data_IF_816466708493
#
_entry.id   IF_816466708493
#
_cell.length_a   1.000
_cell.length_b   1.000
_cell.length_c   1.000
_cell.angle_alpha   90.00
_cell.angle_beta   90.00
_cell.angle_gamma   90.00
#
_symmetry.space_group_name_H-M   'P 1'
#
loop_
_entity.id
_entity.type
_entity.pdbx_description
1 polymer ?
#
# COMPACT_ATOMS: atom_id res chain seq x y z
N UNK A 1 11.69 -24.29 10.69
CA UNK A 1 11.68 -22.90 9.64
C UNK A 1 10.34 -22.50 9.38
N UNK A 2 10.16 -23.75 8.31
CA UNK A 2 9.18 -23.58 7.29
C UNK A 2 7.81 -23.61 8.17
N UNK A 3 7.45 -24.14 9.35
CA UNK A 3 6.20 -23.89 10.13
C UNK A 3 5.64 -22.69 10.65
N UNK A 4 6.89 -21.61 11.05
CA UNK A 4 7.22 -20.51 11.18
C UNK A 4 6.91 -19.26 10.29
N UNK A 5 7.63 -19.19 9.24
CA UNK A 5 7.46 -18.97 7.82
C UNK A 5 5.28 -18.53 7.73
N UNK A 6 5.27 -20.19 7.62
CA UNK A 6 3.31 -20.11 7.24
C UNK A 6 2.62 -19.65 8.46
N UNK A 7 3.65 -19.55 10.07
CA UNK A 7 2.48 -18.68 10.66
C UNK A 7 2.73 -17.07 10.55
N UNK A 8 4.03 -16.48 10.36
CA UNK A 8 4.19 -15.48 9.63
C UNK A 8 3.59 -15.02 8.83
N UNK A 9 3.26 -15.90 7.54
CA UNK A 9 2.50 -15.64 6.56
C UNK A 9 0.50 -15.27 6.96
N UNK A 10 0.24 -16.19 7.53
CA UNK A 10 -1.31 -16.30 8.05
C UNK A 10 -1.58 -15.07 9.13
N UNK A 11 0.09 -14.59 9.70
CA UNK A 11 -0.10 -13.39 10.61
C UNK A 11 -0.46 -12.31 9.69
N UNK A 12 0.34 -12.41 8.94
CA UNK A 12 0.22 -11.25 7.83
C UNK A 12 -1.39 -11.43 6.80
N UNK A 13 -1.86 -12.27 6.56
CA UNK A 13 -3.13 -12.71 6.09
C UNK A 13 -4.19 -12.12 7.04
N UNK A 14 -4.16 -12.44 8.22
CA UNK A 14 -5.00 -11.83 9.56
C UNK A 14 -5.19 -10.40 9.91
N UNK A 15 -3.75 -10.48 10.28
CA UNK A 15 -3.65 -8.68 10.93
C UNK A 15 -3.70 -7.85 9.70
N UNK A 16 -2.89 -7.91 9.29
CA UNK A 16 -2.65 -6.73 7.89
C UNK A 16 -2.96 -6.11 7.29
N UNK A 17 -3.62 -7.59 6.22
CA UNK A 17 -4.63 -7.26 5.54
C UNK A 17 -6.07 -8.01 5.43
N UNK A 18 -6.27 -8.20 6.53
CA UNK A 18 -7.34 -8.71 7.13
C UNK A 18 -8.57 -9.55 6.24
N UNK A 19 -7.85 -10.93 5.86
CA UNK A 19 -7.87 -11.97 5.35
C UNK A 19 -8.84 -12.78 6.45
N UNK A 20 -10.21 -13.66 5.68
CA UNK A 20 -10.78 -14.57 6.53
C UNK A 20 -10.23 -15.95 6.80
N UNK A 21 -10.59 -16.83 7.36
CA UNK A 21 -10.31 -18.53 7.45
C UNK A 21 -9.89 -19.53 5.94
N UNK A 22 -10.83 -19.13 5.23
CA UNK A 22 -10.66 -20.11 4.12
C UNK A 22 -9.28 -19.43 3.54
N UNK A 23 -8.68 -18.18 3.31
CA UNK A 23 -7.62 -17.66 2.50
C UNK A 23 -6.61 -18.23 3.98
N UNK A 24 -6.54 -18.12 4.92
CA UNK A 24 -5.76 -18.60 5.83
C UNK A 24 -5.29 -19.78 5.94
N UNK A 25 -6.15 -21.03 5.51
CA UNK A 25 -6.07 -21.92 5.34
C UNK A 25 -5.36 -22.22 3.97
N UNK A 26 -6.21 -21.67 2.77
CA UNK A 26 -5.21 -21.54 1.78
C UNK A 26 -3.51 -20.59 2.21
N UNK A 27 -3.22 -20.10 3.06
CA UNK A 27 -2.00 -19.96 3.03
C UNK A 27 -1.15 -20.92 3.63
N UNK A 28 -1.78 -21.76 4.45
CA UNK A 28 -1.28 -23.06 5.13
C UNK A 28 -0.77 -23.93 4.20
N UNK A 29 -1.56 -24.28 2.62
CA UNK A 29 -1.80 -25.45 2.27
C UNK A 29 -1.10 -24.90 1.19
N UNK A 30 -0.72 -23.92 0.46
CA UNK A 30 -0.36 -23.29 -0.79
C UNK A 30 1.04 -24.15 -1.62
N UNK A 31 1.90 -24.37 -0.55
CA UNK A 31 2.86 -25.25 -0.96
C UNK A 31 2.91 -26.73 -0.88
N UNK A 32 1.79 -27.53 -0.47
CA UNK A 32 1.91 -28.67 0.57
C UNK A 32 2.17 -29.29 -0.96
N UNK A 33 1.61 -29.29 -2.22
CA UNK A 33 1.24 -29.79 -2.91
C UNK A 33 3.13 -30.16 -3.33
N UNK A 34 3.75 -29.25 -3.60
CA UNK A 34 5.00 -28.82 -4.15
C UNK A 34 6.12 -29.66 -3.02
N UNK A 35 5.77 -30.07 -1.39
CA UNK A 35 6.38 -30.19 -0.64
C UNK A 35 6.10 -31.82 -0.03
N UNK A 36 5.23 -32.13 -0.55
CA UNK A 36 4.39 -33.39 -0.14
C UNK A 36 3.59 -34.15 -1.59
N UNK A 37 3.95 -35.69 -0.93
CA UNK A 37 2.57 -36.48 -1.76
C UNK A 37 1.32 -36.42 -1.59
N UNK A 38 0.60 -34.92 -0.92
CA UNK A 38 -0.51 -34.76 -0.84
C UNK A 38 -0.82 -33.93 -1.98
N UNK A 39 -2.47 -35.30 -2.76
CA UNK A 39 -3.02 -35.01 -3.97
C UNK A 39 -3.93 -33.69 -3.92
N UNK A 40 -4.40 -33.60 -4.95
CA UNK A 40 -5.62 -32.21 -4.48
C UNK A 40 -7.22 -32.89 -4.19
N UNK A 41 -7.00 -34.02 -5.01
CA UNK A 41 -8.46 -34.83 -4.32
C UNK A 41 -8.70 -34.94 -3.13
N UNK A 42 -7.19 -35.42 -2.08
CA UNK A 42 -6.96 -35.45 -0.49
C UNK A 42 -7.77 -33.87 0.29
N UNK A 43 -6.73 -33.00 -0.80
CA UNK A 43 -7.18 -31.71 -0.13
C UNK A 43 -8.43 -31.36 -0.32
N UNK A 44 -9.49 -31.59 -1.45
CA UNK A 44 -10.90 -31.33 -1.56
C UNK A 44 -11.46 -32.10 -0.58
N UNK A 45 -11.23 -33.22 -0.57
CA UNK A 45 -12.10 -34.25 0.77
C UNK A 45 -12.08 -33.62 1.81
N UNK A 46 -10.60 -33.04 2.72
CA UNK A 46 -10.69 -32.61 3.75
C UNK A 46 -11.14 -30.90 4.12
N UNK A 47 -10.52 -30.40 3.00
CA UNK A 47 -11.15 -28.97 2.81
C UNK A 47 -12.12 -28.10 2.35
N UNK A 48 -12.59 -29.03 1.39
CA UNK A 48 -13.86 -28.79 0.68
C UNK A 48 -13.21 -28.07 -0.73
N UNK A 49 -13.81 -28.04 -1.56
CA UNK A 49 -14.12 -27.77 -3.30
C UNK A 49 -13.29 -26.43 -3.00
N UNK A 50 -13.82 -25.46 -2.27
CA UNK A 50 -13.51 -23.90 -2.85
C UNK A 50 -11.48 -23.74 -2.19
N UNK A 51 -11.11 -24.38 -1.17
CA UNK A 51 -9.13 -24.63 -1.25
C UNK A 51 -8.72 -25.33 -1.76
N UNK A 52 -9.12 -26.44 -2.17
CA UNK A 52 -8.68 -27.28 -3.64
C UNK A 52 -8.51 -25.92 -4.88
N UNK A 53 -9.58 -25.60 -5.33
CA UNK A 53 -9.80 -24.21 -6.08
C UNK A 53 -8.23 -23.12 -6.42
N UNK A 54 -8.34 -22.89 -5.16
CA UNK A 54 -7.35 -21.77 -4.60
C UNK A 54 -6.02 -22.51 -4.62
N UNK A 55 -5.58 -23.71 -4.11
CA UNK A 55 -4.55 -24.14 -4.28
C UNK A 55 -4.04 -24.87 -5.50
N UNK A 56 -4.81 -24.97 -6.00
CA UNK A 56 -4.61 -25.41 -7.96
C UNK A 56 -4.30 -23.90 -8.36
N UNK A 57 -5.01 -23.17 -8.25
CA UNK A 57 -4.76 -21.72 -9.10
C UNK A 57 -3.58 -21.18 -8.34
N UNK A 58 -3.01 -21.43 -7.14
CA UNK A 58 -1.67 -21.31 -6.26
C UNK A 58 -0.45 -21.91 -7.37
N UNK A 59 -1.18 -22.92 -7.64
CA UNK A 59 0.34 -23.91 -8.27
C UNK A 59 0.81 -23.96 -9.83
N UNK A 60 -0.77 -23.42 -10.42
CA UNK A 60 -0.79 -23.12 -11.61
C UNK A 60 0.39 -21.53 -12.20
N UNK A 61 0.09 -21.03 -10.84
CA UNK A 61 0.15 -19.37 -11.27
C UNK A 61 2.21 -19.57 -10.87
N UNK A 62 2.39 -20.66 -9.68
CA UNK A 62 3.50 -20.71 -9.49
C UNK A 62 4.58 -21.06 -10.69
N UNK A 63 4.12 -22.29 -11.19
CA UNK A 63 4.79 -23.08 -12.15
C UNK A 63 5.13 -22.13 -13.61
N UNK A 64 4.09 -21.23 -13.50
CA UNK A 64 4.70 -20.24 -14.72
C UNK A 64 5.57 -19.27 -14.89
N UNK A 65 6.18 -19.36 -13.56
CA UNK A 65 7.75 -18.29 -12.80
C UNK A 65 8.89 -19.00 -12.86
N UNK A 66 8.93 -20.35 -13.24
CA UNK A 66 9.77 -21.17 -13.47
C UNK A 66 10.13 -21.44 -14.66
N UNK A 67 9.21 -20.81 -15.67
CA UNK A 67 9.34 -20.51 -17.10
C UNK A 67 10.50 -19.70 -17.46
N UNK A 68 10.98 -18.41 -16.53
CA UNK A 68 11.82 -17.26 -16.87
C UNK A 68 10.77 -16.46 -17.44
N UNK A 69 9.67 -16.09 -17.11
CA UNK A 69 8.31 -15.18 -17.64
C UNK A 69 8.94 -13.66 -16.64
N UNK A 70 9.27 -12.35 -18.04
CA UNK A 70 9.47 -11.44 -17.55
C UNK A 70 8.29 -10.62 -17.23
N UNK A 71 8.11 -10.02 -16.08
CA UNK A 71 6.80 -8.70 -15.39
C UNK A 71 6.83 -7.53 -16.31
N UNK A 72 8.40 -7.13 -16.44
CA UNK A 72 8.39 -5.84 -17.16
C UNK A 72 7.01 -5.87 -18.53
N UNK A 73 6.99 -6.71 -19.18
CA UNK A 73 5.87 -6.61 -20.24
C UNK A 73 4.26 -6.53 -19.17
N UNK A 74 3.51 -5.29 -20.01
CA UNK A 74 2.30 -5.50 -19.89
C UNK A 74 1.60 -6.55 -20.22
N UNK A 75 1.67 -7.12 -21.11
CA UNK A 75 0.87 -8.28 -22.01
C UNK A 75 1.24 -9.57 -21.07
N UNK A 76 2.53 -9.64 -20.49
CA UNK A 76 2.63 -10.44 -19.30
C UNK A 76 1.97 -10.87 -18.50
N UNK A 77 1.93 -9.42 -18.00
CA UNK A 77 1.03 -9.55 -16.85
C UNK A 77 -0.20 -9.58 -16.56
N UNK A 78 -0.81 -9.14 -17.62
CA UNK A 78 -2.41 -9.24 -18.50
C UNK A 78 -2.37 -10.79 -18.33
N UNK A 79 -1.71 -10.88 -18.97
CA UNK A 79 -2.04 -13.01 -19.35
C UNK A 79 -1.78 -13.45 -17.79
N UNK A 80 -0.84 -13.24 -17.18
CA UNK A 80 -0.69 -13.72 -15.56
C UNK A 80 -2.19 -13.18 -14.50
N UNK A 81 -2.85 -12.63 -14.57
CA UNK A 81 -3.66 -11.49 -13.85
C UNK A 81 -4.78 -12.70 -14.78
N UNK A 82 -5.09 -12.80 -15.97
CA UNK A 82 -6.26 -13.52 -16.72
C UNK A 82 -5.72 -14.97 -16.14
N UNK A 83 -5.27 -15.68 -15.81
CA UNK A 83 -5.06 -17.02 -15.51
C UNK A 83 -5.44 -16.90 -13.83
N UNK A 84 -6.16 -16.20 -13.28
CA UNK A 84 -6.70 -15.98 -12.01
C UNK A 84 -7.75 -16.22 -12.19
N UNK A 85 -8.58 -17.00 -11.54
CA UNK A 85 -10.09 -17.12 -11.34
C UNK A 85 -10.52 -16.61 -10.25
N UNK A 86 -9.60 -16.33 -9.03
CA UNK A 86 -9.61 -16.51 -7.68
C UNK A 86 -8.83 -15.18 -7.36
N UNK A 87 -9.77 -14.33 -6.57
CA UNK A 87 -8.63 -12.91 -5.93
C UNK A 87 -7.64 -13.57 -4.68
N UNK A 88 -7.89 -14.60 -4.03
CA UNK A 88 -7.36 -15.12 -2.66
C UNK A 88 -6.60 -15.81 -3.63
N UNK A 89 -6.11 -16.43 -4.83
CA UNK A 89 -4.70 -16.80 -5.30
C UNK A 89 -3.95 -15.85 -4.76
N UNK A 90 -4.06 -14.86 -5.77
CA UNK A 90 -3.41 -13.33 -5.70
C UNK A 90 -2.71 -13.20 -4.52
N UNK A 91 -3.77 -13.10 -3.62
CA UNK A 91 -3.59 -12.53 -2.41
C UNK A 91 -2.45 -13.45 -1.83
N UNK A 92 -2.50 -14.64 -1.87
CA UNK A 92 -2.03 -15.50 -0.53
C UNK A 92 -0.23 -15.65 -1.66
N UNK A 93 -0.06 -15.34 -3.14
CA UNK A 93 0.91 -14.43 -3.59
C UNK A 93 1.90 -13.44 -2.87
N UNK A 94 1.40 -12.41 -2.82
CA UNK A 94 1.44 -11.13 -2.50
C UNK A 94 2.09 -11.20 -0.91
N UNK A 95 1.20 -12.12 -0.08
CA UNK A 95 1.49 -12.54 1.64
C UNK A 95 3.02 -13.35 1.42
N UNK A 96 3.10 -14.13 0.93
CA UNK A 96 4.19 -15.52 0.04
C UNK A 96 5.18 -14.23 -0.40
N UNK A 97 5.36 -12.91 -1.07
CA UNK A 97 5.81 -12.19 -1.39
C UNK A 97 6.86 -11.25 -0.81
N UNK A 98 5.38 -10.69 0.26
CA UNK A 98 5.92 -9.99 1.52
C UNK A 98 6.57 -10.24 2.50
N UNK A 99 6.72 -12.00 2.66
CA UNK A 99 7.42 -12.77 3.51
C UNK A 99 9.03 -12.82 2.77
N UNK A 100 8.82 -13.29 1.97
CA UNK A 100 9.84 -13.39 1.02
C UNK A 100 10.82 -11.90 1.37
N UNK A 101 9.97 -11.04 1.04
CA UNK A 101 10.80 -9.63 1.19
C UNK A 101 11.13 -9.03 2.51
N UNK A 102 10.67 -9.62 3.60
CA UNK A 102 11.19 -10.06 4.86
C UNK A 102 12.15 -10.38 5.50
N UNK A 103 12.21 -11.38 4.78
CA UNK A 103 13.47 -12.57 5.44
C UNK A 103 13.86 -13.09 3.84
N UNK A 104 14.89 -11.32 3.35
CA UNK A 104 15.86 -11.65 2.27
C UNK A 104 17.04 -12.72 2.31
N UNK A 105 17.43 -12.89 3.99
CA UNK A 105 17.96 -13.80 3.72
C UNK A 105 17.56 -15.57 3.62
N UNK A 106 16.40 -15.75 4.12
CA UNK A 106 15.79 -16.97 3.43
C UNK A 106 15.76 -17.64 2.13
N UNK A 107 15.96 -16.14 0.99
CA UNK A 107 15.42 -16.50 0.02
C UNK A 107 17.17 -17.12 -0.75
N UNK A 108 16.64 -17.80 -1.96
CA UNK A 108 17.98 -18.53 -2.60
C UNK A 108 18.30 -16.72 -3.35
N UNK A 109 19.82 -16.19 -3.35
CA UNK A 109 20.45 -15.14 -4.00
C UNK A 109 20.24 -15.45 -5.48
N UNK A 110 19.89 -16.58 -6.39
CA UNK A 110 19.75 -16.59 -7.92
C UNK A 110 17.89 -16.27 -8.03
N UNK A 111 17.29 -16.51 -7.17
CA UNK A 111 15.74 -16.62 -6.99
C UNK A 111 15.22 -15.08 -6.82
N UNK A 112 15.76 -14.36 -5.89
CA UNK A 112 15.57 -13.08 -5.50
C UNK A 112 15.83 -11.65 -6.39
N UNK A 113 16.30 -12.15 -7.27
CA UNK A 113 15.90 -11.46 -8.73
C UNK A 113 15.20 -11.15 -9.04
N UNK A 114 14.36 -12.55 -9.05
CA UNK A 114 13.03 -12.55 -9.81
C UNK A 114 12.19 -12.33 -8.82
N UNK A 115 11.93 -12.60 -7.42
CA UNK A 115 11.04 -12.39 -6.74
C UNK A 115 10.87 -10.21 -6.58
N UNK A 116 12.01 -10.09 -6.53
CA UNK A 116 12.12 -8.53 -6.87
C UNK A 116 11.66 -7.66 -7.84
N UNK A 117 11.63 -8.53 -9.41
CA UNK A 117 11.00 -8.09 -10.21
C UNK A 117 9.21 -8.29 -10.32
N UNK A 118 9.08 -9.60 -9.82
CA UNK A 118 7.46 -9.65 -9.40
C UNK A 118 6.70 -8.79 -8.34
N UNK A 119 7.41 -8.59 -7.44
CA UNK A 119 6.89 -7.81 -6.29
C UNK A 119 7.20 -5.96 -7.27
N UNK A 120 7.92 -5.24 -7.74
CA UNK A 120 7.72 -4.14 -8.52
C UNK A 120 6.81 -4.13 -9.24
N UNK A 121 6.82 -5.00 -10.37
CA UNK A 121 5.99 -5.03 -11.50
C UNK A 121 4.72 -5.79 -11.46
N UNK A 122 4.23 -6.79 -10.53
CA UNK A 122 2.73 -7.00 -10.35
C UNK A 122 2.58 -6.78 -8.96
N UNK A 123 2.85 -7.11 -8.02
CA UNK A 123 2.29 -7.21 -6.06
C UNK A 123 1.92 -5.71 -6.20
N UNK A 124 3.11 -4.93 -6.40
CA UNK A 124 3.01 -3.39 -5.94
C UNK A 124 1.86 -2.73 -6.76
N UNK A 125 1.70 -2.60 -8.20
CA UNK A 125 0.40 -2.44 -8.78
C UNK A 125 -0.99 -3.06 -8.36
N UNK A 126 -1.20 -4.34 -7.88
CA UNK A 126 -2.07 -4.93 -7.43
C UNK A 126 -2.47 -4.41 -6.29
N UNK A 127 -1.72 -4.46 -5.25
CA UNK A 127 -1.97 -4.16 -3.54
C UNK A 127 -2.82 -2.43 -3.99
N UNK A 128 -1.87 -1.87 -4.86
CA UNK A 128 -2.26 -0.01 -4.63
C UNK A 128 -3.65 -0.65 -5.45
N UNK A 129 -4.02 -1.16 -6.54
CA UNK A 129 -5.59 -1.41 -6.79
C UNK A 129 -6.66 -1.94 -5.32
N UNK A 130 -6.15 -2.98 -4.55
CA UNK A 130 -6.96 -3.54 -3.59
C UNK A 130 -7.10 -2.49 -2.78
N UNK A 131 -6.54 -1.10 -2.38
CA UNK A 131 -6.28 -0.05 -1.42
C UNK A 131 -5.57 -1.22 -0.30
N UNK A 132 -4.32 -1.82 -0.06
CA UNK A 132 -3.42 -2.16 0.76
C UNK A 132 -2.64 -1.55 0.99
N UNK A 133 -2.54 -0.31 1.13
CA UNK A 133 -1.60 1.13 0.93
C UNK A 133 -0.46 0.43 2.28
N UNK A 134 -0.39 -0.36 3.24
CA UNK A 134 0.27 -0.81 3.94
C UNK A 134 1.74 -1.31 4.25
N UNK A 135 0.87 -2.63 3.11
CA UNK A 135 1.58 -3.78 2.15
C UNK A 135 2.58 -2.97 0.85
N UNK A 136 1.30 -2.24 0.14
CA UNK A 136 2.20 -1.27 -1.08
C UNK A 136 3.60 -0.82 0.10
N UNK A 137 3.66 0.34 0.77
CA UNK A 137 4.98 0.85 0.91
C UNK A 137 6.10 -0.27 1.82
N UNK A 138 5.89 -1.39 2.48
CA UNK A 138 6.44 -2.12 2.50
C UNK A 138 6.96 -3.14 1.59
N UNK A 139 6.51 -2.93 0.39
CA UNK A 139 6.82 -3.81 -0.69
C UNK A 139 7.73 -2.79 -1.37
N UNK A 140 7.09 -1.37 -1.58
CA UNK A 140 8.55 -0.58 -2.34
C UNK A 140 9.49 0.14 -1.53
N UNK A 141 9.12 0.10 0.11
CA UNK A 141 10.70 0.74 0.71
C UNK A 141 11.31 -0.56 0.69
N UNK A 142 11.36 -1.82 0.75
CA UNK A 142 11.76 -3.37 0.26
C UNK A 142 12.88 -3.18 -1.04
N UNK A 143 11.47 -2.62 -2.15
CA UNK A 143 12.43 -2.58 -3.61
C UNK A 143 13.31 -1.34 -3.41
N UNK A 144 13.38 -0.33 -2.75
CA UNK A 144 14.13 0.25 -3.36
C UNK A 144 15.28 0.32 -1.97
N UNK A 145 15.57 -0.24 -1.15
CA UNK A 145 16.04 -0.96 -0.15
C UNK A 145 17.23 -1.41 -0.54
N UNK A 146 16.75 -2.59 -1.72
CA UNK A 146 17.67 -3.50 -2.89
C UNK A 146 18.34 -2.84 -4.07
N UNK A 147 17.52 -2.07 -4.91
CA UNK A 147 17.84 -1.32 -6.16
C UNK A 147 18.44 0.41 -6.02
N UNK A 148 18.07 1.01 -4.74
CA UNK A 148 19.04 2.02 -4.44
C UNK A 148 19.54 2.69 -3.11
N UNK A 149 19.99 1.23 -2.40
CA UNK A 149 20.32 1.33 -0.61
C UNK A 149 20.97 2.85 -0.43
N UNK A 150 21.77 3.55 -1.49
CA UNK A 150 22.36 4.70 -0.97
C UNK A 150 21.22 5.69 -1.03
N UNK A 151 20.53 5.71 -1.84
CA UNK A 151 19.35 6.83 -2.02
C UNK A 151 18.71 7.19 -0.72
N UNK A 152 17.91 5.66 -0.53
CA UNK A 152 17.40 5.07 0.38
C UNK A 152 17.49 5.65 1.67
N UNK A 153 19.20 5.41 2.19
CA UNK A 153 19.42 5.92 3.36
C UNK A 153 19.46 7.11 3.90
N UNK A 154 20.05 8.20 2.38
CA UNK A 154 20.01 9.42 2.81
C UNK A 154 18.76 9.93 2.62
N UNK A 155 17.68 9.82 1.73
CA UNK A 155 16.53 10.17 2.13
C UNK A 155 16.27 10.03 3.20
N UNK A 156 16.45 8.66 4.15
CA UNK A 156 15.94 8.79 5.12
C UNK A 156 16.88 9.26 6.62
N UNK A 157 17.82 9.43 6.37
CA UNK A 157 18.68 10.07 7.49
C UNK A 157 18.29 11.61 7.47
N UNK A 158 17.66 12.24 6.23
CA UNK A 158 17.37 13.52 6.07
C UNK A 158 16.18 13.94 6.42
N UNK A 159 15.09 12.69 6.14
CA UNK A 159 14.05 12.63 6.85
C UNK A 159 13.72 12.35 8.83
N UNK A 160 15.11 12.21 8.79
CA UNK A 160 15.41 11.52 10.30
C UNK A 160 15.58 13.04 11.13
N UNK A 161 16.87 13.90 10.64
CA UNK A 161 17.08 14.63 10.93
C UNK A 161 16.05 15.82 11.10
N UNK A 162 15.42 16.22 10.13
CA UNK A 162 14.39 16.86 10.48
C UNK A 162 13.09 16.87 11.25
N UNK A 163 12.69 15.30 11.62
CA UNK A 163 11.55 14.84 12.56
C UNK A 163 11.33 15.41 13.48
N UNK A 164 11.69 15.93 14.27
CA UNK A 164 11.89 16.74 15.45
C UNK A 164 11.33 18.11 14.96
N UNK A 165 12.01 18.84 14.04
CA UNK A 165 11.63 20.06 13.40
C UNK A 165 10.40 20.14 12.68
N UNK A 166 10.22 18.84 11.88
CA UNK A 166 9.05 18.62 11.19
C UNK A 166 7.88 18.24 12.38
N UNK A 167 8.29 17.86 13.41
CA UNK A 167 6.85 17.66 14.49
C UNK A 167 6.21 18.87 14.94
N UNK A 168 7.11 19.98 15.26
CA UNK A 168 6.98 21.04 15.43
C UNK A 168 6.42 22.28 14.44
N UNK A 169 7.20 21.66 13.08
CA UNK A 169 6.49 22.54 11.94
C UNK A 169 4.88 22.24 11.62
N UNK A 170 4.58 20.57 11.90
CA UNK A 170 3.04 20.22 11.67
C UNK A 170 2.52 20.64 12.81
N UNK A 171 3.02 20.91 14.05
CA UNK A 171 1.79 21.59 14.96
C UNK A 171 1.31 22.91 15.21
N UNK A 172 2.63 24.03 14.48
CA UNK A 172 2.56 25.34 14.46
C UNK A 172 1.77 25.26 13.24
N UNK A 173 1.14 24.45 12.12
CA UNK A 173 0.69 24.07 11.06
C UNK A 173 -0.77 24.19 11.88
N UNK A 174 -0.80 22.80 12.19
CA UNK A 174 -2.73 22.57 12.74
C UNK A 174 -2.89 23.25 14.29
N UNK A 175 -2.21 23.87 14.38
CA UNK A 175 -3.20 24.54 15.69
C UNK A 175 -3.42 25.94 15.15
N UNK A 176 -3.42 26.71 14.55
CA UNK A 176 -4.25 27.74 13.44
C UNK A 176 -5.64 26.54 13.07
N UNK A 177 -5.41 25.80 12.62
CA UNK A 177 -6.83 25.04 12.28
C UNK A 177 -7.20 24.49 13.17
N UNK A 178 -6.89 23.68 14.29
CA UNK A 178 -7.64 23.13 15.04
C UNK A 178 -8.43 24.17 16.28
N UNK A 179 -8.18 25.10 16.36
CA UNK A 179 -8.63 26.36 16.98
C UNK A 179 -9.87 27.21 16.40
N UNK A 180 -9.31 27.20 14.79
CA UNK A 180 -10.55 27.33 13.87
C UNK A 180 -11.57 26.87 13.96
N UNK A 181 -11.21 25.06 13.44
CA UNK A 181 -12.15 24.10 13.90
C UNK A 181 -13.32 24.21 14.98
N UNK A 182 -12.59 24.32 16.32
CA UNK A 182 -12.87 23.99 17.62
C UNK A 182 -14.04 25.27 17.56
N UNK A 183 -13.69 26.69 17.23
CA UNK A 183 -14.39 28.15 17.07
C UNK A 183 -15.60 27.82 16.34
N UNK A 184 -15.80 27.12 15.80
CA UNK A 184 -17.13 27.07 14.85
C UNK A 184 -17.69 25.23 14.84
N UNK A 185 -17.35 24.61 16.48
CA UNK A 185 -18.30 23.63 16.72
C UNK A 185 -18.09 22.17 15.74
N UNK A 186 -16.78 22.34 14.71
CA UNK A 186 -16.68 21.15 13.74
C UNK A 186 -16.01 19.77 14.42
N UNK A 187 -16.72 19.07 14.90
CA UNK A 187 -15.56 17.69 15.58
C UNK A 187 -14.91 17.00 14.59
N UNK A 188 -13.58 17.05 14.66
CA UNK A 188 -12.64 16.72 13.57
C UNK A 188 -11.53 15.45 13.90
N UNK A 189 -11.39 14.37 13.11
CA UNK A 189 -10.28 13.63 13.51
C UNK A 189 -8.83 14.18 12.25
N UNK A 190 -7.80 15.01 12.74
CA UNK A 190 -6.94 15.29 12.52
C UNK A 190 -5.68 14.38 12.19
N UNK A 191 -5.48 14.03 11.09
CA UNK A 191 -4.39 12.62 11.04
C UNK A 191 -3.34 13.75 10.04
N UNK A 192 -2.14 13.41 10.29
CA UNK A 192 -0.99 13.63 9.04
C UNK A 192 0.16 12.37 9.02
N UNK A 193 0.59 12.94 7.70
CA UNK A 193 1.49 11.69 7.40
C UNK A 193 2.99 11.83 6.49
N UNK A 194 3.76 11.57 6.17
CA UNK A 194 4.64 11.94 5.67
C UNK A 194 4.88 10.63 4.19
N UNK A 195 5.28 10.98 3.37
CA UNK A 195 5.28 10.86 2.15
C UNK A 195 6.13 9.46 2.41
N UNK A 196 6.41 8.44 1.56
CA UNK A 196 6.89 7.29 1.80
C UNK A 196 7.95 7.88 1.15
N UNK A 197 9.62 6.63 1.03
CA UNK A 197 10.99 7.19 0.82
C UNK A 197 10.88 7.20 -0.73
N UNK A 198 10.12 6.24 -1.13
CA UNK A 198 9.88 5.71 -2.72
C UNK A 198 9.49 6.62 -3.42
N UNK A 199 8.20 7.25 -2.60
CA UNK A 199 7.67 8.47 -3.39
C UNK A 199 8.45 9.91 -3.63
N UNK A 200 9.31 9.80 -2.46
CA UNK A 200 10.34 11.37 -2.73
C UNK A 200 10.78 11.14 -3.79
N UNK A 201 11.93 10.09 -3.69
CA UNK A 201 12.58 9.77 -4.36
C UNK A 201 12.27 10.08 -6.04
N UNK A 202 11.42 9.26 -6.70
CA UNK A 202 10.18 8.90 -8.06
C UNK A 202 10.18 10.59 -7.87
N UNK A 203 10.36 10.78 -7.31
CA UNK A 203 10.04 12.96 -7.28
C UNK A 203 10.94 13.68 -7.25
N UNK A 204 11.95 13.59 -6.73
CA UNK A 204 13.46 14.00 -7.44
C UNK A 204 13.43 13.64 -8.77
N UNK A 205 13.78 12.40 -8.37
CA UNK A 205 14.28 11.90 -10.07
C UNK A 205 13.11 12.23 -11.15
N UNK A 206 12.13 12.57 -11.13
CA UNK A 206 11.14 13.09 -12.11
C UNK A 206 10.97 14.51 -12.61
N UNK A 207 11.49 15.58 -11.36
CA UNK A 207 11.26 17.09 -11.36
C UNK A 207 12.81 17.18 -11.14
N UNK A 208 13.99 16.24 -11.15
CA UNK A 208 15.53 16.26 -11.09
C UNK A 208 15.51 17.93 -10.09
N UNK A 209 15.13 17.78 -8.84
CA UNK A 209 14.99 18.30 -7.66
C UNK A 209 15.52 17.43 -7.16
N UNK A 210 16.70 18.55 -6.28
CA UNK A 210 17.34 18.28 -4.67
C UNK A 210 16.32 17.97 -3.64
N UNK A 211 16.09 17.19 -2.25
CA UNK A 211 15.39 16.49 -1.18
C UNK A 211 14.98 17.90 -0.96
N UNK A 212 15.37 18.94 -0.69
CA UNK A 212 15.26 19.93 -0.13
C UNK A 212 14.02 20.71 -0.94
N UNK A 213 14.49 20.59 -1.89
CA UNK A 213 13.23 21.47 -3.09
C UNK A 213 11.94 20.28 -3.17
N UNK A 214 11.89 19.34 -2.27
CA UNK A 214 10.90 18.56 -2.68
C UNK A 214 9.84 19.36 -1.81
N UNK A 215 8.35 20.21 -2.25
CA UNK A 215 7.43 20.39 -1.51
C UNK A 215 6.63 19.72 -1.45
N UNK A 216 5.82 19.39 -0.39
CA UNK A 216 4.62 18.10 0.12
C UNK A 216 5.49 17.06 0.49
N UNK A 217 6.18 16.97 1.29
CA UNK A 217 6.59 15.52 1.75
C UNK A 217 5.85 15.17 3.01
N UNK A 218 4.72 15.85 3.33
CA UNK A 218 4.07 15.64 4.41
C UNK A 218 2.40 16.09 4.05
N UNK A 219 1.18 15.08 4.59
CA UNK A 219 0.00 15.39 4.13
C UNK A 219 -0.95 15.30 5.22
N UNK A 220 -1.51 16.68 5.43
CA UNK A 220 -2.34 16.44 6.24
C UNK A 220 -3.77 15.84 6.05
N UNK A 221 -4.78 15.37 6.51
CA UNK A 221 -6.09 15.11 6.34
C UNK A 221 -6.93 15.05 7.47
N UNK A 222 -7.84 16.18 7.25
CA UNK A 222 -9.04 16.08 8.08
C UNK A 222 -10.20 15.45 8.12
N UNK A 223 -10.63 14.46 8.74
CA UNK A 223 -11.82 13.51 8.75
C UNK A 223 -12.81 14.51 9.96
N UNK A 224 -13.84 15.13 8.75
CA UNK A 224 -14.85 15.40 9.88
C UNK A 224 -15.43 13.95 10.65
N UNK A 225 -16.04 14.03 11.45
CA UNK A 225 -17.18 13.46 12.41
C UNK A 225 -18.55 13.70 12.73
N UNK A 226 -19.18 13.00 12.67
CA UNK A 226 -20.80 13.28 13.62
C UNK A 226 -21.41 14.40 12.15
N UNK A 227 -21.49 14.22 11.00
CA UNK A 227 -21.86 15.23 10.07
C UNK A 227 -22.92 14.28 9.77
N UNK A 228 -24.16 15.04 9.45
CA UNK A 228 -25.20 14.31 8.71
C UNK A 228 -25.18 14.06 7.50
N UNK A 229 -25.70 13.00 6.94
CA UNK A 229 -25.38 12.67 5.35
C UNK A 229 -25.44 13.44 4.59
N UNK A 230 -26.55 14.31 4.77
CA UNK A 230 -27.06 15.86 3.90
C UNK A 230 -26.16 17.14 3.90
N UNK A 231 -25.45 16.81 5.39
CA UNK A 231 -24.44 18.24 4.87
C UNK A 231 -23.31 17.91 5.08
N UNK A 232 -23.01 16.78 4.79
CA UNK A 232 -21.01 16.59 4.48
C UNK A 232 -20.88 16.83 3.13
N UNK A 233 -20.84 17.34 2.65
CA UNK A 233 -20.41 17.83 1.49
C UNK A 233 -20.31 19.89 1.77
N UNK A 234 -21.71 20.10 2.31
CA UNK A 234 -20.92 21.53 2.68
C UNK A 234 -20.39 21.49 3.76
N UNK A 235 -19.96 20.73 4.87
CA UNK A 235 -19.04 21.08 6.13
C UNK A 235 -17.69 20.53 5.53
N UNK A 236 -17.53 19.84 4.30
CA UNK A 236 -16.41 19.59 4.01
C UNK A 236 -16.11 20.97 3.12
N UNK A 237 -16.87 21.74 2.42
CA UNK A 237 -16.21 23.03 1.86
C UNK A 237 -16.07 24.34 3.12
N UNK A 238 -16.77 23.64 4.25
CA UNK A 238 -16.70 24.84 5.43
C UNK A 238 -15.83 25.11 5.90
N UNK A 239 -15.02 23.53 6.20
CA UNK A 239 -13.58 23.35 6.49
C UNK A 239 -12.62 23.68 5.27
N UNK A 240 -12.63 23.93 4.41
CA UNK A 240 -11.83 23.96 2.96
C UNK A 240 -11.92 25.17 3.23
N UNK A 241 -12.84 26.11 3.32
CA UNK A 241 -12.73 27.89 3.48
C UNK A 241 -12.08 28.01 4.67
N UNK A 242 -12.48 27.41 5.91
CA UNK A 242 -11.36 27.54 7.06
C UNK A 242 -9.95 27.91 7.06
N UNK A 243 -9.54 26.58 6.34
CA UNK A 243 -8.22 26.70 6.35
C UNK A 243 -7.77 27.61 5.23
N UNK A 244 -8.52 27.65 3.79
CA UNK A 244 -7.74 28.72 3.47
C UNK A 244 -7.64 30.20 3.70
N UNK A 245 -8.65 30.22 4.90
CA UNK A 245 -9.18 32.14 5.31
C UNK A 245 -7.37 32.02 6.56
N UNK A 246 -6.59 30.56 6.51
CA UNK A 246 -5.81 30.56 7.51
C UNK A 246 -4.83 30.81 6.33
N UNK A 247 -4.62 30.00 5.49
CA UNK A 247 -3.64 29.36 4.52
C UNK A 247 -3.58 29.57 3.05
N UNK A 248 -2.33 30.40 2.20
CA UNK A 248 -3.26 30.36 1.10
C UNK A 248 -3.08 29.46 -0.14
N UNK A 249 -3.73 29.04 -0.70
CA UNK A 249 -4.37 27.86 -1.55
C UNK A 249 -3.62 28.18 -2.78
N UNK A 250 -2.98 26.98 -3.52
CA UNK A 250 -2.52 26.71 -4.77
C UNK A 250 -3.87 26.25 -5.50
N UNK A 251 -4.42 27.19 -6.31
CA UNK A 251 -5.42 27.21 -7.53
C UNK A 251 -4.91 26.09 -7.93
N UNK A 252 -4.26 25.39 -8.98
CA UNK A 252 -4.00 24.89 -9.68
C UNK A 252 -3.83 23.80 -9.12
N UNK A 253 -3.93 23.25 -7.66
CA UNK A 253 -3.67 22.04 -6.76
C UNK A 253 -4.91 21.56 -6.05
N UNK A 254 -6.70 22.51 -6.62
CA UNK A 254 -7.36 21.85 -6.12
C UNK A 254 -8.37 20.73 -6.81
N UNK A 255 -8.44 19.56 -6.01
CA UNK A 255 -8.65 18.31 -6.73
C UNK A 255 -10.35 18.28 -5.71
N UNK A 256 -11.41 18.43 -6.62
CA UNK A 256 -12.63 18.43 -5.96
C UNK A 256 -13.67 16.82 -6.69
N UNK A 257 -13.46 16.20 -5.78
CA UNK A 257 -13.86 14.83 -5.31
C UNK A 257 -15.36 14.80 -4.59
N UNK A 258 -15.59 15.68 -4.21
CA UNK A 258 -16.93 16.13 -3.85
C UNK A 258 -18.38 16.16 -4.53
N UNK A 259 -17.58 17.22 -5.47
CA UNK A 259 -19.39 17.68 -6.34
C UNK A 259 -19.16 16.57 -7.24
N UNK A 260 -17.84 15.82 -7.75
CA UNK A 260 -17.27 14.68 -8.63
C UNK A 260 -17.00 13.52 -8.38
N UNK A 261 -17.44 12.73 -7.75
CA UNK A 261 -16.55 11.52 -6.90
C UNK A 261 -15.94 10.56 -7.82
N UNK A 262 -14.70 9.96 -7.48
CA UNK A 262 -14.27 9.05 -8.38
C UNK A 262 -15.38 8.01 -8.75
N UNK A 263 -15.35 7.18 -10.30
CA UNK A 263 -15.94 6.11 -9.96
C UNK A 263 -15.14 4.82 -8.78
N UNK A 264 -14.93 5.02 -8.00
CA UNK A 264 -14.26 4.09 -6.93
C UNK A 264 -15.59 4.23 -5.78
N UNK A 265 -16.42 5.59 -5.67
CA UNK A 265 -17.58 6.24 -5.17
C UNK A 265 -15.84 6.81 -3.89
N UNK A 266 -15.07 7.58 -4.03
CA UNK A 266 -13.86 8.47 -3.19
C UNK A 266 -14.53 9.78 -3.11
N UNK A 267 -14.83 10.14 -2.18
CA UNK A 267 -15.49 11.84 -1.52
C UNK A 267 -14.10 12.81 -1.13
N UNK A 268 -13.57 13.36 -1.55
CA UNK A 268 -12.66 14.61 -0.81
C UNK A 268 -12.24 15.76 -1.39
N UNK A 269 -12.23 16.92 -0.61
CA UNK A 269 -11.39 17.65 -1.05
C UNK A 269 -9.67 17.68 -1.19
N UNK A 270 -9.09 18.07 -1.98
CA UNK A 270 -7.59 17.90 -1.91
C UNK A 270 -6.69 19.14 -2.81
N UNK A 271 -6.44 20.17 -1.30
CA UNK A 271 -5.52 21.44 -2.08
C UNK A 271 -3.77 21.35 -1.46
N UNK A 272 -3.44 21.97 -2.19
CA UNK A 272 -1.58 22.57 -1.32
C UNK A 272 -1.68 23.78 -0.91
N UNK A 273 -2.14 24.34 0.41
CA UNK A 273 -1.93 25.56 1.17
C UNK A 273 0.24 25.97 1.01
N UNK A 274 0.12 27.19 1.54
CA UNK A 274 1.50 27.87 1.98
C UNK A 274 1.69 28.26 3.42
N UNK A 275 2.11 27.47 4.34
CA UNK A 275 2.14 28.26 5.73
C UNK A 275 3.29 28.79 5.78
#
# INVERSE_FOLDING_TARGET
>A
LYIMSLIEMADIAANVIGLRSKTIVGVFLHEIMDNSDVSLDYIKEQFGDRIALIIEGYRKISNIQNNKVSFQSEQIRRLYLSLIDDIRVLLIKIIHRTYDMRHREDVDPNLFGNCLKEVKYLCIPVVHRLGLYEVKKEMEDKVMIHEHPTEYNDIKNKIKVSSVEQEKLIENFLAPIRKALENEKIETLIKWRTKSIPSIYEKMKTQNLPFEQIFDIFAVRIIIKNSKLSEEKTDCWRVYSLVTNIYQPNPKRLRDWITTPKVSGYESLHTTVRA
#
